data_IF_230318798106
#
_entry.id   IF_230318798106
#
_cell.length_a   1.000
_cell.length_b   1.000
_cell.length_c   1.000
_cell.angle_alpha   90.00
_cell.angle_beta   90.00
_cell.angle_gamma   90.00
#
_symmetry.space_group_name_H-M   'P 1'
#
loop_
_entity.id
_entity.type
_entity.pdbx_description
1 polymer ?
#
# COMPACT_ATOMS: atom_id res chain seq x y z
N UNK A 1 5.03 1.34 -9.79
CA UNK A 1 4.22 2.73 -8.90
C UNK A 1 2.85 2.46 -9.14
N UNK A 2 2.23 2.42 -7.91
CA UNK A 2 0.69 2.30 -7.95
C UNK A 2 -0.21 3.31 -7.33
N UNK A 3 -1.46 3.89 -8.60
CA UNK A 3 -1.70 4.83 -8.44
C UNK A 3 -3.22 5.31 -8.54
N UNK A 4 -3.97 6.20 -7.95
CA UNK A 4 -5.21 5.95 -8.04
C UNK A 4 -5.99 6.16 -9.33
N UNK A 5 -7.31 6.14 -9.60
CA UNK A 5 -7.58 6.57 -10.83
C UNK A 5 -7.86 8.03 -10.83
N UNK A 6 -8.57 8.30 -9.62
CA UNK A 6 -8.63 9.86 -8.86
C UNK A 6 -8.41 9.40 -7.25
N UNK A 7 -8.06 11.28 -6.96
CA UNK A 7 -7.51 11.54 -5.67
C UNK A 7 -8.60 11.39 -4.70
N UNK A 8 -9.69 11.37 -4.80
CA UNK A 8 -11.38 11.75 -4.37
C UNK A 8 -11.27 9.64 -4.00
N UNK A 9 -10.52 9.22 -4.19
CA UNK A 9 -10.68 7.81 -4.07
C UNK A 9 -10.71 7.03 -3.03
N UNK A 10 -9.26 7.85 -2.22
CA UNK A 10 -8.30 7.62 -1.52
C UNK A 10 -9.67 7.64 0.26
N UNK A 11 -10.14 6.63 1.07
CA UNK A 11 -10.58 6.63 2.25
C UNK A 11 -9.77 8.00 2.70
N UNK A 12 -10.84 8.79 3.53
CA UNK A 12 -10.05 10.20 3.73
C UNK A 12 -10.40 9.97 5.44
N UNK A 13 -9.24 10.15 5.95
CA UNK A 13 -9.24 10.43 7.71
C UNK A 13 -8.77 11.53 7.89
N UNK A 14 -8.90 12.12 9.18
CA UNK A 14 -8.42 13.19 9.76
C UNK A 14 -7.59 14.04 8.84
N UNK A 15 -6.02 13.19 8.28
CA UNK A 15 -4.81 14.49 7.55
C UNK A 15 -5.30 13.86 5.60
N UNK A 16 -5.51 14.89 5.54
CA UNK A 16 -5.13 14.24 4.14
C UNK A 16 -3.63 14.18 3.64
N UNK A 17 -3.28 13.55 2.35
CA UNK A 17 -2.43 13.15 1.86
C UNK A 17 -2.22 14.51 0.49
N UNK A 18 -0.79 14.81 0.62
CA UNK A 18 0.00 15.37 -0.47
C UNK A 18 0.14 14.42 -1.41
N UNK A 19 -0.40 14.61 -2.73
CA UNK A 19 -0.36 13.98 -4.22
C UNK A 19 1.06 14.02 -4.95
N UNK A 20 2.00 13.94 -5.22
CA UNK A 20 2.65 13.85 -6.66
C UNK A 20 1.88 12.51 -7.40
N UNK A 21 1.90 13.05 -8.65
CA UNK A 21 1.10 12.74 -9.83
C UNK A 21 1.98 11.85 -11.23
N UNK A 22 1.40 11.01 -11.55
CA UNK A 22 2.18 10.68 -13.34
C UNK A 22 0.81 11.04 -14.42
N UNK A 23 1.43 11.85 -15.29
CA UNK A 23 0.66 11.98 -16.41
C UNK A 23 0.75 10.83 -17.60
N UNK A 24 0.16 10.11 -17.82
CA UNK A 24 -0.56 9.56 -18.69
C UNK A 24 -1.74 9.83 -19.78
N UNK A 25 -1.58 9.21 -20.66
CA UNK A 25 -2.68 9.52 -21.85
C UNK A 25 -3.67 10.51 -21.48
N UNK A 26 -3.31 11.66 -21.48
CA UNK A 26 -3.94 12.84 -20.94
C UNK A 26 -4.86 12.80 -19.42
N UNK A 27 -4.05 11.87 -18.62
CA UNK A 27 -5.05 11.71 -17.02
C UNK A 27 -3.84 12.17 -15.94
N UNK A 28 -4.02 12.98 -14.99
CA UNK A 28 -3.31 13.00 -14.16
C UNK A 28 -3.45 11.79 -12.67
N UNK A 29 -2.67 11.23 -12.50
CA UNK A 29 -2.82 10.04 -11.89
C UNK A 29 -2.13 9.81 -10.37
N UNK A 30 -2.79 10.23 -9.07
CA UNK A 30 -2.07 10.21 -7.78
C UNK A 30 -1.50 9.23 -7.80
N UNK A 31 0.03 9.12 -7.27
CA UNK A 31 0.66 8.22 -6.78
C UNK A 31 0.59 7.75 -5.37
N UNK A 32 -0.09 6.72 -4.86
CA UNK A 32 -0.02 6.26 -3.65
C UNK A 32 1.40 5.18 -2.86
N UNK A 33 1.70 4.47 -3.93
CA UNK A 33 2.38 2.96 -3.31
C UNK A 33 3.67 2.96 -4.54
N UNK A 34 4.79 3.37 -3.99
CA UNK A 34 6.14 2.51 -4.99
C UNK A 34 6.78 0.88 -3.94
N UNK A 35 6.79 0.22 -5.02
CA UNK A 35 7.48 -1.24 -5.05
C UNK A 35 8.74 -1.81 -5.51
N UNK A 36 9.23 -2.42 -5.19
CA UNK A 36 10.31 -3.49 -6.00
C UNK A 36 9.88 -4.49 -5.88
N UNK A 37 10.32 -5.62 -7.29
CA UNK A 37 10.19 -7.03 -7.02
C UNK A 37 11.24 -7.74 -7.79
N UNK A 38 11.91 -8.53 -6.92
CA UNK A 38 12.91 -8.60 -7.30
C UNK A 38 13.00 -10.51 -8.15
N UNK A 39 11.91 -10.77 -8.09
CA UNK A 39 11.43 -11.84 -8.50
C UNK A 39 10.24 -11.74 -9.92
N UNK A 40 9.44 -11.20 -9.69
CA UNK A 40 8.86 -11.01 -10.92
C UNK A 40 7.46 -9.96 -10.36
N UNK A 41 7.20 -8.99 -11.30
CA UNK A 41 6.27 -7.79 -11.13
C UNK A 41 4.67 -8.71 -11.15
N UNK A 42 4.66 -9.66 -11.84
CA UNK A 42 3.60 -10.38 -11.84
C UNK A 42 3.28 -11.31 -10.52
N UNK A 43 4.19 -11.61 -9.99
CA UNK A 43 3.70 -12.86 -8.81
C UNK A 43 3.92 -11.67 -7.44
N UNK A 44 4.34 -10.83 -7.99
CA UNK A 44 4.12 -9.97 -6.25
C UNK A 44 3.31 -8.89 -6.43
N UNK A 45 3.44 -7.71 -7.55
CA UNK A 45 2.28 -6.94 -7.77
C UNK A 45 0.92 -7.38 -8.23
N UNK A 46 0.96 -7.81 -9.08
CA UNK A 46 -0.21 -8.71 -9.47
C UNK A 46 -1.07 -9.50 -8.60
N UNK A 47 -0.19 -10.47 -8.26
CA UNK A 47 -0.94 -11.77 -7.51
C UNK A 47 -0.65 -11.55 -6.41
N UNK A 48 -0.09 -10.94 -5.42
CA UNK A 48 0.22 -10.77 -4.36
C UNK A 48 -0.60 -9.40 -3.58
N UNK A 49 -1.16 -8.46 -4.58
CA UNK A 49 -1.53 -7.05 -4.19
C UNK A 49 -2.85 -7.12 -4.78
N UNK A 50 -3.08 -7.64 -5.74
CA UNK A 50 -4.75 -7.56 -6.71
C UNK A 50 -5.35 -8.73 -6.43
N UNK A 51 -5.04 -9.68 -6.78
CA UNK A 51 -5.14 -11.15 -6.84
C UNK A 51 -5.25 -12.07 -5.24
N UNK A 52 -4.44 -12.11 -4.55
CA UNK A 52 -3.92 -12.41 -3.04
C UNK A 52 -5.31 -11.60 -2.27
N UNK A 53 -5.44 -12.42 -1.43
CA UNK A 53 -6.43 -12.10 -0.46
C UNK A 53 -5.68 -12.25 0.82
N UNK A 54 -4.21 -11.58 0.98
CA UNK A 54 -3.94 -11.71 1.93
C UNK A 54 -3.00 -10.07 2.44
N UNK A 55 -3.78 -9.86 3.34
CA UNK A 55 -2.70 -8.55 3.76
C UNK A 55 -1.90 -8.81 4.85
N UNK A 56 -1.86 -9.62 5.33
CA UNK A 56 -0.54 -10.43 6.38
C UNK A 56 0.95 -10.40 5.71
N UNK A 57 0.84 -10.02 4.25
CA UNK A 57 1.73 -10.19 3.47
C UNK A 57 2.04 -8.85 2.83
N UNK A 58 1.24 -8.20 2.36
CA UNK A 58 1.17 -6.82 1.64
C UNK A 58 0.96 -5.68 2.80
N UNK A 59 2.20 -4.81 2.60
CA UNK A 59 2.10 -3.58 3.17
C UNK A 59 0.66 -2.64 2.43
N UNK A 60 0.69 -2.44 1.23
CA UNK A 60 -0.06 -2.02 0.83
C UNK A 60 -1.93 -2.24 0.61
N UNK A 61 -1.84 -3.40 0.75
CA UNK A 61 -3.07 -3.36 1.21
C UNK A 61 -3.63 -4.05 2.96
N UNK A 62 -2.61 -4.00 3.50
CA UNK A 62 -2.78 -3.71 5.23
C UNK A 62 -3.00 -2.57 5.09
N UNK A 63 -2.07 -1.60 4.60
CA UNK A 63 -2.70 0.25 4.69
C UNK A 63 -3.94 0.42 4.26
N UNK A 64 -4.66 0.18 2.91
CA UNK A 64 -6.01 0.23 2.24
C UNK A 64 -7.17 0.13 3.24
N UNK A 65 -6.89 -1.12 3.69
CA UNK A 65 -7.72 -2.16 4.68
C UNK A 65 -8.04 -1.22 6.03
N UNK A 66 -6.65 -0.67 6.57
CA UNK A 66 -7.05 -0.24 7.51
C UNK A 66 -7.64 1.57 7.33
N UNK A 67 -7.36 1.73 6.47
CA UNK A 67 -7.81 3.07 5.69
C UNK A 67 -9.16 3.10 5.68
N UNK A 68 -10.11 1.65 5.03
CA UNK A 68 -11.23 1.36 4.91
C UNK A 68 -11.58 0.92 6.65
N UNK A 69 -11.13 1.31 7.43
CA UNK A 69 -11.71 0.45 8.74
C UNK A 69 -12.10 -1.16 9.20
N UNK A 70 -11.27 -1.61 8.52
CA UNK A 70 -11.52 -3.31 8.38
C UNK A 70 -10.53 -3.87 9.96
N UNK A 71 -11.82 -4.60 9.99
CA UNK A 71 -11.08 -5.45 11.64
C UNK A 71 -9.81 -6.05 11.18
N UNK A 72 -8.91 -5.85 12.11
CA UNK A 72 -7.53 -7.28 12.05
C UNK A 72 -8.31 -8.33 13.06
N UNK A 73 -7.96 -9.43 12.38
CA UNK A 73 -7.51 -10.28 12.84
C UNK A 73 -6.49 -11.07 13.03
N UNK A 74 -5.59 -12.10 13.86
CA UNK A 74 -4.91 -12.52 14.10
C UNK A 74 -4.30 -13.30 12.57
N UNK A 75 -3.26 -13.11 12.29
CA UNK A 75 -2.57 -14.15 10.95
C UNK A 75 -2.57 -15.56 11.28
N UNK A 76 -2.49 -16.05 12.61
CA UNK A 76 -1.84 -17.08 12.97
C UNK A 76 -2.67 -17.41 14.25
N UNK A 77 -3.64 -18.75 13.88
CA UNK A 77 -4.75 -18.88 15.14
C UNK A 77 -3.84 -19.57 16.41
N UNK A 78 -2.96 -20.19 16.13
CA UNK A 78 -2.26 -20.62 16.83
C UNK A 78 -1.27 -20.13 18.05
N UNK A 79 -0.57 -18.66 17.47
CA UNK A 79 -0.01 -17.75 18.06
C UNK A 79 -0.63 -17.01 17.95
N UNK A 80 -1.30 -16.03 18.37
CA UNK A 80 -2.39 -14.89 17.60
C UNK A 80 -1.76 -13.80 18.40
N UNK A 81 -0.96 -14.02 19.21
CA UNK A 81 -0.17 -12.35 20.43
C UNK A 81 1.05 -12.41 19.31
N UNK A 82 1.41 -13.07 18.33
CA UNK A 82 2.26 -12.83 17.39
C UNK A 82 2.48 -11.63 17.03
N UNK A 83 1.63 -10.56 17.14
CA UNK A 83 1.12 -9.07 16.38
C UNK A 83 1.11 -9.42 14.72
N UNK A 84 1.13 -10.28 14.37
CA UNK A 84 0.77 -10.46 13.18
C UNK A 84 -0.72 -10.27 12.58
N UNK A 85 -1.01 -9.77 11.77
CA UNK A 85 -2.52 -9.59 11.57
C UNK A 85 -2.78 -9.68 10.11
N UNK A 86 -4.30 -10.10 9.93
CA UNK A 86 -4.76 -9.98 8.42
C UNK A 86 -5.93 -9.49 8.70
N UNK A 87 -6.62 -9.51 7.54
CA UNK A 87 -8.40 -9.18 7.40
C UNK A 87 -9.23 -10.49 7.27
N UNK A 88 -10.70 -10.44 7.42
CA UNK A 88 -10.92 -11.45 7.33
C UNK A 88 -11.31 -11.53 5.81
N UNK A 89 -12.10 -13.25 5.31
CA UNK A 89 -11.79 -13.47 3.86
C UNK A 89 -12.59 -12.31 3.38
N UNK A 90 -14.14 -12.01 3.69
CA UNK A 90 -15.00 -11.19 2.89
C UNK A 90 -14.29 -9.49 2.92
N UNK A 91 -13.97 -8.68 3.77
CA UNK A 91 -13.24 -7.63 3.67
C UNK A 91 -11.78 -7.55 2.63
N UNK A 92 -10.83 -8.86 3.12
CA UNK A 92 -10.23 -9.49 2.20
C UNK A 92 -10.43 -9.31 0.25
N UNK A 93 -11.65 -9.64 -0.11
CA UNK A 93 -12.18 -10.00 -1.30
C UNK A 93 -12.63 -8.92 -1.56
N UNK A 94 -13.23 -8.09 -0.85
CA UNK A 94 -13.63 -6.24 -0.59
C UNK A 94 -13.06 -5.51 -1.00
N UNK A 95 -11.62 -5.65 -0.37
CA UNK A 95 -10.45 -5.14 -0.54
C UNK A 95 -9.89 -4.95 -2.55
N UNK A 96 -9.73 -6.39 -2.61
CA UNK A 96 -9.47 -7.35 -4.23
C UNK A 96 -10.15 -6.57 -5.03
N UNK A 97 -11.60 -6.37 -4.81
CA UNK A 97 -12.58 -5.37 -5.89
C UNK A 97 -12.38 -4.39 -5.83
N UNK A 98 -12.22 -3.87 -4.58
CA UNK A 98 -11.95 -2.34 -4.33
C UNK A 98 -10.36 -1.90 -5.59
N UNK A 99 -9.66 -2.56 -5.17
CA UNK A 99 -8.33 -2.41 -5.45
C UNK A 99 -8.24 -2.56 -7.36
N UNK A 100 -9.33 -3.45 -7.34
CA UNK A 100 -9.06 -3.57 -9.06
C UNK A 100 -10.13 -2.33 -10.15
N UNK A 101 -10.89 -1.90 -9.19
CA UNK A 101 -11.53 -1.19 -9.87
C UNK A 101 -11.11 0.33 -9.57
N UNK A 102 -10.24 0.61 -8.51
CA UNK A 102 -9.12 1.71 -8.59
C UNK A 102 -8.32 2.33 -8.48
N UNK A 103 -7.46 1.45 -8.96
CA UNK A 103 -6.00 1.24 -8.74
C UNK A 103 -5.74 1.24 -10.54
N UNK A 104 -4.40 1.69 -10.72
CA UNK A 104 -3.81 1.29 -11.70
C UNK A 104 -2.07 0.88 -11.36
N UNK A 105 -1.31 -0.12 -12.17
CA UNK A 105 -0.07 -0.32 -12.21
C UNK A 105 0.53 0.02 -12.69
N UNK A 106 1.64 0.91 -12.99
CA UNK A 106 2.51 1.09 -13.40
C UNK A 106 3.76 0.71 -13.28
N UNK A 107 4.56 -0.10 -14.18
CA UNK A 107 5.59 -1.07 -14.06
C UNK A 107 6.88 -0.61 -14.92
N UNK A 108 8.42 -0.76 -14.87
CA UNK A 108 9.01 -0.67 -15.21
C UNK A 108 10.15 -2.27 -15.19
N UNK A 109 10.17 -3.27 -16.10
CA UNK A 109 11.44 -4.10 -16.49
C UNK A 109 13.01 -3.73 -16.26
N UNK A 110 12.91 -3.65 -15.25
CA UNK A 110 14.88 -3.11 -15.21
C UNK A 110 15.93 -4.35 -14.81
N UNK A 111 16.82 -4.27 -16.08
CA UNK A 111 17.76 -5.54 -16.04
C UNK A 111 19.18 -5.05 -14.95
N UNK A 112 18.90 -4.86 -13.36
CA UNK A 112 19.72 -4.55 -13.20
C UNK A 112 19.58 -5.54 -11.68
N UNK A 113 21.50 -5.28 -10.88
CA UNK A 113 21.41 -5.76 -9.88
C UNK A 113 20.68 -5.48 -8.74
N UNK A 114 20.57 -6.36 -7.59
CA UNK A 114 19.29 -6.17 -6.35
C UNK A 114 19.68 -4.57 -6.16
N UNK A 115 21.11 -4.32 -5.62
CA UNK A 115 21.25 -3.15 -5.08
C UNK A 115 20.78 -2.10 -5.49
N UNK A 116 20.93 -1.99 -7.08
CA UNK A 116 20.83 -1.05 -7.69
C UNK A 116 19.05 -0.73 -8.01
N UNK A 117 18.40 -1.86 -7.54
CA UNK A 117 17.28 -1.69 -7.93
C UNK A 117 16.25 -1.22 -6.27
N UNK A 118 16.84 -1.50 -5.46
CA UNK A 118 16.31 -0.80 -3.95
C UNK A 118 16.71 0.29 -3.99
N UNK A 119 18.44 0.80 -4.55
CA UNK A 119 18.34 2.40 -4.61
C UNK A 119 17.30 3.13 -5.57
N UNK A 120 17.05 2.54 -6.25
CA UNK A 120 16.15 2.92 -7.29
C UNK A 120 14.60 3.11 -6.57
N UNK A 121 14.84 2.26 -5.82
CA UNK A 121 12.84 2.06 -4.84
C UNK A 121 13.30 3.14 -3.76
N UNK A 122 14.18 3.52 -3.40
CA UNK A 122 14.53 4.31 -2.47
C UNK A 122 14.61 5.94 -2.84
N UNK A 123 14.92 5.87 -3.99
CA UNK A 123 14.86 6.97 -5.04
C UNK A 123 13.26 7.56 -5.02
N UNK A 124 12.64 6.46 -5.76
CA UNK A 124 11.07 7.19 -6.01
C UNK A 124 10.47 7.46 -5.11
N UNK A 125 10.66 6.30 -3.65
CA UNK A 125 10.29 7.04 -2.14
C UNK A 125 10.74 8.13 -1.95
N UNK A 126 11.81 8.79 -2.07
CA UNK A 126 11.96 9.76 -1.56
C UNK A 126 11.71 11.06 -2.86
N UNK A 127 11.64 11.04 -4.12
CA UNK A 127 11.32 11.89 -4.96
C UNK A 127 9.88 11.83 -5.39
N UNK A 128 8.84 10.51 -4.98
CA UNK A 128 7.48 11.21 -5.04
C UNK A 128 6.67 10.83 -3.68
N UNK A 129 7.43 10.57 -2.63
CA UNK A 129 6.95 10.82 -1.49
C UNK A 129 5.77 10.03 -1.43
N UNK A 130 5.17 8.61 -1.58
CA UNK A 130 3.61 8.12 -1.60
C UNK A 130 3.52 7.65 -0.18
N UNK A 131 2.13 8.33 -0.36
CA UNK A 131 1.76 8.64 0.90
C UNK A 131 1.58 6.80 1.88
N UNK A 132 0.90 5.41 0.99
CA UNK A 132 1.52 4.70 1.84
C UNK A 132 2.58 3.63 2.09
N UNK A 133 3.93 4.36 1.24
CA UNK A 133 4.99 4.41 1.69
C UNK A 133 5.15 4.88 3.28
N UNK A 134 5.41 3.23 4.61
CA UNK A 134 5.75 4.19 5.57
C UNK A 134 6.79 3.69 5.63
N UNK A 135 7.46 2.47 5.54
CA UNK A 135 9.04 2.65 5.37
C UNK A 135 9.53 3.22 4.56
N UNK A 136 10.98 3.64 5.43
CA UNK A 136 11.84 4.48 4.60
C UNK A 136 11.54 5.12 3.90
N UNK A 137 10.37 6.02 4.26
CA UNK A 137 9.73 7.16 3.95
C UNK A 137 10.12 8.22 4.79
N UNK A 138 11.04 9.17 5.18
CA UNK A 138 11.58 10.02 5.53
C UNK A 138 10.94 11.37 5.53
N UNK A 139 10.68 11.29 4.19
CA UNK A 139 9.90 13.25 3.37
C UNK A 139 9.27 13.77 4.70
N UNK A 140 9.25 15.09 5.14
CA UNK A 140 8.30 15.61 5.55
C UNK A 140 6.99 15.93 5.31
N UNK A 141 6.68 15.93 4.18
CA UNK A 141 5.56 15.79 3.74
C UNK A 141 4.78 14.54 3.61
N UNK A 142 3.44 14.62 4.15
CA UNK A 142 2.70 13.44 4.26
C UNK A 142 3.34 12.94 5.42
N UNK A 143 4.47 12.76 6.54
CA UNK A 143 4.68 12.58 7.77
C UNK A 143 3.37 12.59 8.82
N UNK A 144 2.45 13.15 8.80
CA UNK A 144 1.59 13.00 9.86
C UNK A 144 0.45 12.17 9.54
N UNK A 145 0.27 12.45 8.02
CA UNK A 145 -0.44 11.27 7.44
C UNK A 145 -0.04 9.40 7.49
N UNK A 146 1.46 9.35 6.96
CA UNK A 146 1.77 8.09 7.58
C UNK A 146 1.82 8.03 9.01
N UNK A 147 1.93 8.61 10.10
CA UNK A 147 1.93 8.59 11.47
C UNK A 147 0.69 7.85 11.66
N UNK A 148 -0.48 8.41 11.22
CA UNK A 148 -1.80 8.57 11.80
C UNK A 148 -2.06 7.06 10.54
N UNK A 149 -1.75 6.65 9.47
CA UNK A 149 -1.79 5.40 9.14
C UNK A 149 -0.97 4.27 9.42
N UNK A 150 0.05 4.43 10.45
CA UNK A 150 0.83 3.56 11.56
C UNK A 150 0.05 3.01 12.66
N UNK A 151 -0.80 3.92 13.09
CA UNK A 151 -1.38 3.95 14.08
C UNK A 151 -3.31 3.18 13.53
N UNK A 152 -3.38 3.48 12.70
CA UNK A 152 -4.60 2.84 11.80
C UNK A 152 -3.93 1.39 12.01
N UNK A 153 -3.11 0.92 11.60
CA UNK A 153 -2.27 0.07 11.05
C UNK A 153 -2.24 -0.83 12.40
N UNK A 154 -1.94 -0.28 13.39
CA UNK A 154 -1.67 -1.05 14.53
C UNK A 154 -2.66 -1.28 15.67
N UNK A 155 -3.64 -0.55 14.88
CA UNK A 155 -5.07 -0.65 16.17
C UNK A 155 -5.92 -2.06 15.80
N UNK A 156 -5.87 -3.24 16.73
CA UNK A 156 -6.60 -4.30 17.03
C UNK A 156 -7.95 -3.92 17.41
N UNK A 157 -8.78 -4.93 16.90
CA UNK A 157 -10.30 -4.97 17.02
C UNK A 157 -10.55 -5.11 19.13
N UNK A 158 -9.34 -5.43 19.40
CA UNK A 158 -9.53 -5.13 20.70
C UNK A 158 -10.16 -4.65 21.73
N UNK A 159 -9.52 -3.00 21.41
CA UNK A 159 -9.30 -1.71 22.16
C UNK A 159 -10.69 -0.36 21.21
N UNK A 160 -11.97 -1.23 21.51
CA UNK A 160 -13.20 -0.40 21.19
C UNK A 160 -14.09 -0.52 22.00
#
# INVERSE_FOLDING_TARGET
>A
MIVLRTSSLLPQIEVAPEFHYIDYNNNHYPIIYTGISTISIRKRDYQQHFIGNNAGKSTLRKSLGSLMGFPKIPRDKNNPDNGKTKFNENDEERLSQWMRENLLLFYSVENREQEQIENLEKKLINDYNPPLNILGNNNPINKEYRALLKRLRNRTSLNS
#
